data_IF_462213745452
#
_entry.id   IF_462213745452
#
_cell.length_a   1.000
_cell.length_b   1.000
_cell.length_c   1.000
_cell.angle_alpha   90.00
_cell.angle_beta   90.00
_cell.angle_gamma   90.00
#
_symmetry.space_group_name_H-M   'P 1'
#
loop_
_entity.id
_entity.type
_entity.pdbx_description
1 polymer ?
#
# COMPACT_ATOMS: atom_id res chain seq x y z
N UNK A 1 8.11 8.07 30.45
CA UNK A 1 9.15 8.11 29.84
C UNK A 1 8.67 7.68 28.17
N UNK A 2 7.60 8.63 27.37
CA UNK A 2 6.68 8.31 26.27
C UNK A 2 8.19 8.20 24.78
N UNK A 3 8.01 7.05 24.47
CA UNK A 3 9.06 6.86 23.09
C UNK A 3 8.56 7.77 21.73
N UNK A 4 9.27 8.69 21.58
CA UNK A 4 8.83 9.49 20.52
C UNK A 4 9.19 8.50 19.09
N UNK A 5 7.84 7.92 19.13
CA UNK A 5 8.16 7.50 17.40
C UNK A 5 7.78 7.97 15.95
N UNK A 6 7.83 9.86 16.27
CA UNK A 6 7.79 10.61 15.66
C UNK A 6 9.24 10.69 14.98
N UNK A 7 10.21 9.47 14.83
CA UNK A 7 11.66 9.48 13.89
C UNK A 7 11.75 8.31 13.41
N UNK A 8 10.12 7.19 13.00
CA UNK A 8 10.31 6.34 12.40
C UNK A 8 9.45 6.65 10.81
N UNK A 9 9.29 7.76 10.10
CA UNK A 9 8.36 8.16 8.93
C UNK A 9 9.18 7.31 7.78
N UNK A 10 8.72 6.13 7.67
CA UNK A 10 8.85 5.38 6.33
C UNK A 10 9.05 6.13 5.43
N UNK A 11 10.28 6.65 4.52
CA UNK A 11 10.32 7.58 3.29
C UNK A 11 9.50 6.68 2.24
N UNK A 12 8.73 7.68 1.62
CA UNK A 12 7.89 7.70 0.58
C UNK A 12 8.47 7.06 -0.69
N UNK A 13 9.15 6.84 -0.87
CA UNK A 13 9.70 6.20 -2.11
C UNK A 13 9.64 4.65 -1.87
N UNK A 14 9.67 4.35 -0.26
CA UNK A 14 9.60 2.57 -0.34
C UNK A 14 8.29 2.50 0.10
N UNK A 15 7.35 3.52 1.24
CA UNK A 15 5.97 3.56 1.42
C UNK A 15 5.38 4.27 1.28
N UNK A 16 3.96 4.95 0.79
CA UNK A 16 3.26 5.64 0.44
C UNK A 16 1.45 5.49 0.43
N UNK A 17 1.13 6.60 0.84
CA UNK A 17 -0.29 6.42 0.65
C UNK A 17 -0.62 7.31 -0.95
N UNK A 18 -1.85 6.77 -2.10
CA UNK A 18 -1.98 7.13 -2.85
C UNK A 18 -3.02 8.22 -2.79
N UNK A 19 -2.91 9.11 -3.82
CA UNK A 19 -3.91 10.18 -3.96
C UNK A 19 -4.94 9.75 -4.96
N UNK A 20 -6.04 10.02 -4.14
CA UNK A 20 -7.50 10.56 -5.20
C UNK A 20 -8.05 8.16 -5.25
N UNK A 21 -7.90 7.52 -4.17
CA UNK A 21 -8.17 6.43 -3.91
C UNK A 21 -8.89 5.89 -2.24
N UNK A 22 -9.69 5.08 -2.07
CA UNK A 22 -10.25 4.78 -1.22
C UNK A 22 -9.09 4.37 -0.10
N UNK A 23 -7.83 5.01 0.34
CA UNK A 23 -7.10 5.04 1.66
C UNK A 23 -6.39 4.04 1.18
N UNK A 24 -5.84 3.82 -0.30
CA UNK A 24 -5.00 2.47 -0.80
C UNK A 24 -3.47 3.04 -0.46
N UNK A 25 -2.56 2.30 -0.17
CA UNK A 25 -1.39 2.70 0.65
C UNK A 25 -0.37 1.54 -0.44
N UNK A 26 1.09 1.30 -0.93
CA UNK A 26 1.65 1.37 -1.87
C UNK A 26 3.27 1.05 -1.21
N UNK A 27 3.47 0.06 -1.28
CA UNK A 27 4.54 -0.38 -0.72
C UNK A 27 5.56 -0.72 -1.81
N UNK A 28 6.57 -0.26 -1.95
CA UNK A 28 8.15 -1.15 -3.17
C UNK A 28 8.86 -1.30 -2.84
N UNK A 29 9.54 -2.34 -3.76
CA UNK A 29 10.47 -3.71 -3.03
C UNK A 29 10.77 -3.89 -4.58
N UNK A 30 12.16 -3.56 -4.03
CA UNK A 30 13.15 -4.30 -5.35
C UNK A 30 13.74 -5.09 -5.05
N UNK A 31 13.78 -6.42 -5.99
CA UNK A 31 14.63 -7.56 -6.47
C UNK A 31 15.02 -7.92 -7.35
N UNK A 32 16.60 -7.20 -7.20
CA UNK A 32 17.44 -7.59 -8.46
C UNK A 32 17.32 -6.76 -9.06
N UNK A 33 16.75 -6.97 -10.64
CA UNK A 33 16.59 -5.58 -11.60
C UNK A 33 15.31 -5.30 -11.21
N UNK A 34 13.93 -5.87 -10.98
CA UNK A 34 12.60 -5.71 -10.78
C UNK A 34 12.11 -5.27 -9.63
N UNK A 35 11.22 -4.00 -10.00
CA UNK A 35 10.28 -3.34 -9.00
C UNK A 35 9.34 -3.92 -8.76
N UNK A 36 8.85 -3.93 -7.94
CA UNK A 36 7.05 -4.85 -7.15
C UNK A 36 6.89 -3.12 -6.43
N UNK A 37 5.35 -3.29 -6.98
CA UNK A 37 4.51 -2.66 -6.16
C UNK A 37 3.47 -3.60 -5.43
N UNK A 38 3.22 -3.21 -3.93
CA UNK A 38 2.19 -3.74 -3.46
C UNK A 38 0.67 -2.83 -3.12
N UNK A 39 -0.27 -2.77 -3.09
CA UNK A 39 -1.11 -2.16 -2.64
C UNK A 39 -1.53 -2.74 -1.61
N UNK A 40 -2.21 -2.23 -0.67
CA UNK A 40 -2.57 -2.23 0.68
C UNK A 40 -3.87 -1.17 1.40
N UNK A 41 -4.25 -1.68 2.32
CA UNK A 41 -4.79 -0.39 3.64
C UNK A 41 -4.44 -0.99 4.44
N UNK A 42 -4.54 -0.36 5.73
CA UNK A 42 -4.40 -0.20 7.20
C UNK A 42 -5.58 -0.69 7.79
N UNK A 43 -6.30 -1.53 9.01
CA UNK A 43 -6.96 -2.05 9.31
C UNK A 43 -6.09 -1.86 11.25
N UNK A 44 -7.32 -0.74 11.44
CA UNK A 44 -6.66 0.05 12.23
C UNK A 44 -4.76 0.65 12.21
N UNK A 45 -4.24 0.99 13.51
CA UNK A 45 -3.09 1.49 13.64
C UNK A 45 -1.78 0.74 13.00
N UNK A 46 -1.85 -0.21 13.28
CA UNK A 46 -0.38 -1.16 13.46
C UNK A 46 -0.65 -2.46 12.06
N UNK A 47 -1.52 -3.11 11.67
CA UNK A 47 -1.66 -3.68 10.64
C UNK A 47 -1.89 -2.92 9.50
N UNK A 48 -1.02 -3.42 8.07
CA UNK A 48 -1.24 -3.45 6.93
C UNK A 48 -1.71 -4.61 6.44
N UNK A 49 -2.91 -4.66 5.58
CA UNK A 49 -3.27 -5.68 4.70
C UNK A 49 -2.89 -5.70 2.73
N UNK A 50 -1.96 -6.52 2.27
CA UNK A 50 -1.57 -6.52 0.98
C UNK A 50 -2.26 -7.08 0.12
N UNK A 51 -3.04 -6.32 -0.70
CA UNK A 51 -3.97 -6.68 -1.28
C UNK A 51 -3.62 -7.68 -2.80
N UNK A 52 -2.93 -6.56 -3.28
CA UNK A 52 -2.63 -7.73 -4.80
C UNK A 52 -1.07 -6.51 -5.17
N UNK A 53 -0.15 -7.22 -5.81
CA UNK A 53 1.21 -7.11 -6.19
C UNK A 53 1.33 -6.71 -8.12
N UNK A 54 2.25 -6.08 -8.53
CA UNK A 54 2.05 -5.80 -9.97
C UNK A 54 3.82 -5.51 -9.95
N UNK A 55 4.42 -6.19 -10.91
CA UNK A 55 5.73 -5.46 -11.42
C UNK A 55 5.80 -4.49 -12.10
N UNK A 56 6.28 -2.82 -11.67
CA UNK A 56 6.69 -1.50 -12.29
C UNK A 56 6.66 -1.74 -13.97
N UNK A 57 5.86 -2.06 -14.59
CA UNK A 57 5.97 -1.88 -16.20
C UNK A 57 5.82 -0.60 -16.86
N UNK A 58 5.42 0.35 -15.83
CA UNK A 58 5.28 2.11 -15.77
C UNK A 58 5.30 2.43 -14.70
N UNK A 59 5.61 4.26 -14.93
CA UNK A 59 5.53 5.01 -13.58
C UNK A 59 4.24 5.44 -13.13
N UNK A 60 3.10 4.84 -13.27
CA UNK A 60 2.03 5.35 -12.90
C UNK A 60 1.50 4.11 -12.45
N UNK A 61 0.91 3.61 -11.17
CA UNK A 61 0.13 2.93 -10.83
C UNK A 61 -0.99 2.71 -11.74
N UNK A 62 -1.21 1.50 -12.11
CA UNK A 62 -2.50 0.88 -13.19
C UNK A 62 -3.46 1.15 -12.44
N UNK A 63 -4.83 1.87 -12.89
CA UNK A 63 -6.18 2.06 -12.21
C UNK A 63 -6.70 0.74 -12.15
N UNK A 64 -6.49 -0.35 -12.90
CA UNK A 64 -7.31 -1.68 -12.55
C UNK A 64 -6.69 -2.19 -11.33
N UNK A 65 -5.15 -1.90 -10.74
CA UNK A 65 -4.52 -2.82 -9.71
C UNK A 65 -5.24 -1.67 -8.24
N UNK A 66 -5.78 -0.69 -8.67
CA UNK A 66 -6.49 0.20 -7.39
C UNK A 66 -7.29 0.05 -7.39
N UNK A 67 -8.14 -0.08 -8.37
CA UNK A 67 -9.97 -0.90 -8.65
C UNK A 67 -9.76 -2.32 -7.34
N UNK A 68 -8.89 -3.08 -7.94
CA UNK A 68 -8.79 -3.96 -7.35
C UNK A 68 -8.85 -4.13 -5.79
N UNK A 69 -7.65 -3.13 -5.54
CA UNK A 69 -7.21 -2.87 -4.05
C UNK A 69 -8.60 -2.36 -3.39
N UNK A 70 -9.14 -1.53 -3.80
CA UNK A 70 -10.30 -0.88 -2.99
C UNK A 70 -11.43 -1.65 -3.03
N UNK A 71 -11.67 -2.47 -3.65
CA UNK A 71 -12.65 -4.38 -3.88
C UNK A 71 -12.44 -4.67 -2.98
N UNK A 72 -10.85 -5.36 -2.66
CA UNK A 72 -10.62 -6.32 -1.55
C UNK A 72 -10.58 -5.65 -0.45
N UNK A 73 -10.65 -4.81 -0.27
CA UNK A 73 -10.60 -3.78 1.19
C UNK A 73 -12.25 -3.55 1.17
N UNK A 74 -12.96 -3.89 0.58
CA UNK A 74 -14.51 -3.93 0.85
C UNK A 74 -14.66 -4.90 1.63
N UNK A 75 -14.75 -5.98 0.94
CA UNK A 75 -15.00 -7.33 0.61
C UNK A 75 -14.37 -7.83 2.42
N UNK A 76 -12.91 -7.39 2.61
CA UNK A 76 -12.16 -7.92 4.06
C UNK A 76 -13.17 -6.97 4.77
N UNK A 77 -13.14 -5.77 4.50
CA UNK A 77 -14.39 -5.27 5.73
C UNK A 77 -15.71 -5.63 6.04
N UNK A 78 -16.43 -6.13 5.12
CA UNK A 78 -17.55 -6.86 4.87
C UNK A 78 -17.72 -7.87 5.68
N UNK A 79 -16.91 -8.26 6.25
CA UNK A 79 -16.87 -9.80 6.71
C UNK A 79 -16.26 -10.02 8.19
N UNK A 80 -16.43 -8.69 8.46
CA UNK A 80 -15.67 -8.34 9.95
C UNK A 80 -16.61 -7.31 10.93
#
# INVERSE_FOLDING_TARGET
MGIEIDSLRIPSKYFKKLVKTDDIWEARVDVGKNTFRLLGFFHGRELIILTNSFQKKSQKTPLKEIRLAEKLKKEYLSRR
#
